data_IF_015619312595
#
_entry.id   IF_015619312595
#
_cell.length_a   1.000
_cell.length_b   1.000
_cell.length_c   1.000
_cell.angle_alpha   90.00
_cell.angle_beta   90.00
_cell.angle_gamma   90.00
#
_symmetry.space_group_name_H-M   'P 1'
#
loop_
_entity.id
_entity.type
_entity.pdbx_description
1 polymer ?
#
# COMPACT_ATOMS: atom_id res chain seq x y z
N UNK A 1 -12.69 21.66 -14.90
CA UNK A 1 -12.26 20.53 -15.71
C UNK A 1 -10.94 20.00 -14.52
N UNK A 2 -10.84 20.75 -13.24
CA UNK A 2 -9.81 19.65 -12.88
C UNK A 2 -10.34 18.72 -11.82
N UNK A 3 -11.60 18.55 -11.74
CA UNK A 3 -11.57 17.38 -10.74
C UNK A 3 -12.17 15.89 -11.48
N UNK A 4 -13.04 16.66 -12.42
CA UNK A 4 -13.19 15.01 -13.79
C UNK A 4 -11.60 14.61 -14.39
N UNK A 5 -10.62 15.00 -14.37
CA UNK A 5 -9.48 14.31 -14.94
C UNK A 5 -8.94 13.47 -13.49
N UNK A 6 -8.88 14.10 -12.31
CA UNK A 6 -8.31 13.70 -11.19
C UNK A 6 -8.92 11.96 -10.69
N UNK A 7 -10.20 12.30 -11.38
CA UNK A 7 -11.15 10.78 -10.77
C UNK A 7 -10.93 9.95 -11.74
N UNK A 8 -10.91 10.61 -13.34
CA UNK A 8 -10.23 9.61 -14.19
C UNK A 8 -8.88 8.48 -14.32
N UNK A 9 -7.69 9.69 -13.71
CA UNK A 9 -6.30 9.07 -13.46
C UNK A 9 -6.62 8.21 -12.05
N UNK A 10 -7.23 8.63 -10.81
CA UNK A 10 -7.01 7.51 -10.35
C UNK A 10 -8.00 5.95 -10.23
N UNK A 11 -8.93 6.50 -11.49
CA UNK A 11 -9.28 4.94 -11.92
C UNK A 11 -8.27 4.03 -12.25
N UNK A 12 -7.53 4.94 -13.27
CA UNK A 12 -6.46 3.56 -13.78
C UNK A 12 -6.05 3.27 -13.05
N UNK A 13 -5.09 4.08 -12.06
CA UNK A 13 -4.59 3.27 -10.68
C UNK A 13 -5.05 2.41 -10.03
N UNK A 14 -6.20 2.59 -9.82
CA UNK A 14 -7.45 1.69 -8.80
C UNK A 14 -7.26 0.19 -9.90
N UNK A 15 -7.71 -0.01 -11.37
CA UNK A 15 -7.52 -0.57 -12.23
C UNK A 15 -6.39 -1.72 -11.84
N UNK A 16 -5.34 -0.96 -12.56
CA UNK A 16 -4.39 -1.33 -12.51
C UNK A 16 -3.76 -2.20 -10.84
N UNK A 17 -3.36 -1.87 -9.59
CA UNK A 17 -3.70 -2.21 -8.50
C UNK A 17 -4.81 -3.85 -8.20
N UNK A 18 -6.15 -3.77 -8.82
CA UNK A 18 -6.32 -4.83 -8.92
C UNK A 18 -6.11 -5.67 -9.72
N UNK A 19 -5.66 -5.16 -10.88
CA UNK A 19 -5.53 -6.05 -11.80
C UNK A 19 -4.48 -6.97 -11.53
N UNK A 20 -3.41 -6.50 -10.79
CA UNK A 20 -1.47 -6.62 -10.35
C UNK A 20 -1.84 -7.47 -8.90
N UNK A 21 -3.17 -7.23 -8.27
CA UNK A 21 -3.60 -8.15 -7.04
C UNK A 21 -4.42 -9.76 -8.13
N UNK A 22 -4.97 -9.38 -8.45
CA UNK A 22 -5.65 -10.85 -9.40
C UNK A 22 -4.97 -11.66 -9.97
N UNK A 23 -3.60 -11.34 -10.66
CA UNK A 23 -2.79 -11.60 -11.22
C UNK A 23 -1.71 -12.06 -10.41
N UNK A 24 -1.74 -12.02 -8.96
CA UNK A 24 -0.76 -12.70 -7.76
C UNK A 24 0.66 -11.71 -8.43
N UNK A 25 0.71 -10.85 -9.20
CA UNK A 25 1.96 -9.75 -8.89
C UNK A 25 2.13 -8.70 -7.70
N UNK A 26 1.11 -8.35 -7.09
CA UNK A 26 1.21 -8.25 -5.89
C UNK A 26 0.63 -9.32 -4.86
N UNK A 27 0.93 -9.27 -3.69
CA UNK A 27 0.08 -10.19 -2.65
C UNK A 27 -0.65 -9.35 -2.34
N UNK A 28 -2.14 -9.53 -1.72
CA UNK A 28 -2.83 -9.01 -0.57
C UNK A 28 -2.92 -9.71 0.47
N UNK A 29 -3.01 -8.82 1.26
CA UNK A 29 -2.62 -8.98 2.95
C UNK A 29 -4.07 -8.29 3.46
N UNK A 30 -5.10 -9.24 3.98
CA UNK A 30 -5.95 -8.41 4.75
C UNK A 30 -5.71 -8.00 6.05
N UNK A 31 -6.13 -6.88 6.34
CA UNK A 31 -5.74 -5.70 6.83
C UNK A 31 -5.53 -6.30 8.81
N UNK A 32 -7.10 -6.97 8.76
CA UNK A 32 -7.61 -6.91 9.93
C UNK A 32 -6.68 -8.45 10.55
N UNK A 33 -5.97 -9.13 9.65
CA UNK A 33 -5.19 -10.10 10.02
C UNK A 33 -3.85 -9.71 11.08
N UNK A 34 -3.42 -8.34 10.73
CA UNK A 34 -2.27 -8.03 11.39
C UNK A 34 -2.53 -7.64 12.99
N UNK A 35 -1.89 -8.11 13.73
CA UNK A 35 -2.11 -8.05 15.01
C UNK A 35 -0.69 -7.49 15.85
N UNK A 36 -0.16 -6.79 16.79
CA UNK A 36 0.41 -6.38 17.48
C UNK A 36 0.90 -5.20 17.12
N UNK A 37 0.30 -4.17 16.81
CA UNK A 37 0.81 -2.98 15.39
C UNK A 37 1.21 -2.46 16.74
N UNK A 38 2.70 -1.81 16.59
CA UNK A 38 3.28 -0.62 17.27
C UNK A 38 4.17 -0.13 15.95
N UNK A 39 3.83 1.53 16.10
CA UNK A 39 4.71 2.90 15.74
C UNK A 39 6.04 2.78 15.59
N UNK A 40 6.78 2.31 14.61
CA UNK A 40 8.20 2.45 14.94
C UNK A 40 9.00 4.20 14.22
N UNK A 41 7.89 4.71 13.45
CA UNK A 41 8.56 6.05 13.02
C UNK A 41 7.12 6.65 12.24
N UNK A 42 6.79 8.33 12.49
CA UNK A 42 5.60 8.39 12.14
C UNK A 42 6.60 10.08 11.31
N UNK A 43 5.74 10.05 10.06
CA UNK A 43 6.43 11.04 9.43
C UNK A 43 5.67 11.80 8.29
N UNK A 44 5.87 13.24 7.57
CA UNK A 44 4.73 13.52 6.78
C UNK A 44 4.55 12.45 5.52
N UNK A 45 5.77 11.56 5.42
CA UNK A 45 5.61 11.27 4.23
C UNK A 45 4.86 9.66 4.51
N UNK A 46 4.66 8.91 5.44
CA UNK A 46 3.54 7.97 5.90
C UNK A 46 4.03 7.43 7.25
N UNK A 47 3.66 6.85 7.50
CA UNK A 47 3.76 6.38 9.22
C UNK A 47 4.48 4.81 8.98
N UNK A 48 5.34 4.47 9.70
CA UNK A 48 5.22 3.05 9.35
C UNK A 48 5.40 2.18 11.31
N UNK A 49 4.55 1.02 10.38
CA UNK A 49 4.28 -0.29 12.23
C UNK A 49 4.53 -1.27 11.99
N UNK A 50 5.59 -2.10 12.93
CA UNK A 50 5.60 -3.02 13.17
C UNK A 50 4.43 -4.04 13.16
N UNK A 51 4.03 -4.76 12.56
CA UNK A 51 3.07 -5.96 12.90
C UNK A 51 3.43 -7.88 13.40
N UNK A 52 2.69 -8.11 13.55
CA UNK A 52 2.60 -9.50 13.15
C UNK A 52 1.73 -10.10 12.32
N UNK A 53 1.75 -10.82 11.05
CA UNK A 53 1.09 -11.12 10.14
C UNK A 53 0.67 -12.72 10.48
N UNK A 54 -1.24 -12.82 10.76
CA UNK A 54 -1.35 -14.57 10.66
C UNK A 54 -0.60 -15.15 12.29
N UNK A 55 -0.85 -16.04 12.25
CA UNK A 55 -0.69 -17.22 13.35
C UNK A 55 0.71 -17.92 13.23
N UNK A 56 1.27 -17.73 12.41
CA UNK A 56 2.84 -17.85 12.29
C UNK A 56 3.62 -16.63 13.60
N UNK A 57 2.83 -15.41 13.53
CA UNK A 57 3.84 -14.36 14.23
C UNK A 57 4.59 -13.39 13.49
N UNK A 58 4.84 -13.85 11.63
CA UNK A 58 5.45 -13.68 10.92
C UNK A 58 5.34 -11.85 11.36
N UNK A 59 6.85 -11.31 11.51
CA UNK A 59 7.15 -9.98 11.95
C UNK A 59 7.05 -9.24 10.10
N UNK A 60 6.29 -8.29 10.31
CA UNK A 60 6.23 -7.42 9.23
C UNK A 60 6.45 -6.21 9.35
N UNK A 61 6.78 -5.27 8.39
CA UNK A 61 6.58 -3.56 8.37
C UNK A 61 5.61 -2.82 7.77
N UNK A 62 4.40 -2.29 8.19
CA UNK A 62 3.46 -1.71 7.53
C UNK A 62 3.51 -0.54 7.37
N UNK A 63 3.50 0.17 6.28
CA UNK A 63 3.77 1.99 5.56
C UNK A 63 2.28 2.01 4.84
N UNK A 64 2.31 3.24 5.94
CA UNK A 64 0.61 3.88 5.81
C UNK A 64 0.15 5.67 5.41
N UNK A 65 -0.35 6.29 5.32
CA UNK A 65 -0.14 7.37 5.21
C UNK A 65 -1.32 7.77 4.51
N UNK A 66 -1.96 8.71 4.95
CA UNK A 66 -3.60 9.24 4.72
C UNK A 66 -3.58 10.38 3.25
N UNK A 67 -2.31 10.93 3.21
CA UNK A 67 -2.15 12.11 2.45
C UNK A 67 -1.68 11.88 1.03
N UNK A 68 -1.37 10.39 0.68
CA UNK A 68 -1.19 9.74 -0.49
C UNK A 68 -2.27 9.41 -1.41
N UNK A 69 -2.32 9.74 -2.14
CA UNK A 69 -2.90 9.54 -3.59
C UNK A 69 -2.78 8.15 -4.10
N UNK A 70 -3.79 7.59 -4.46
CA UNK A 70 -3.53 6.36 -5.51
C UNK A 70 -2.39 6.15 -6.35
N UNK A 71 -2.20 6.68 -7.23
CA UNK A 71 -0.66 6.96 -8.09
C UNK A 71 0.33 6.94 -7.21
N UNK A 72 0.11 7.83 -6.21
CA UNK A 72 1.61 7.53 -5.44
C UNK A 72 2.00 6.30 -4.98
N UNK A 73 1.02 5.73 -4.29
CA UNK A 73 1.02 4.21 -3.72
C UNK A 73 1.50 3.33 -5.15
N UNK A 74 0.62 3.63 -6.28
CA UNK A 74 1.41 2.47 -7.33
C UNK A 74 2.89 2.64 -7.35
N UNK A 75 3.36 4.04 -7.65
CA UNK A 75 4.44 4.21 -8.47
C UNK A 75 5.39 4.01 -7.06
N UNK A 76 5.33 4.38 -5.68
CA UNK A 76 5.99 3.57 -5.09
C UNK A 76 5.92 2.15 -4.99
N UNK A 77 5.10 1.11 -5.30
CA UNK A 77 5.46 -0.07 -5.39
C UNK A 77 6.49 -0.55 -6.31
N UNK A 78 6.10 -0.08 -7.72
CA UNK A 78 6.66 -0.15 -9.02
C UNK A 78 7.92 0.25 -8.69
N UNK A 79 8.46 1.12 -7.91
CA UNK A 79 10.14 1.83 -7.90
C UNK A 79 9.99 0.79 -7.28
N UNK A 80 9.74 0.02 -5.67
CA UNK A 80 9.94 -0.79 -5.06
C UNK A 80 10.50 -2.26 -5.53
N UNK A 81 10.02 -2.87 -6.61
CA UNK A 81 10.19 -3.93 -7.22
C UNK A 81 11.01 -3.72 -8.65
N UNK A 82 11.35 -2.41 -9.12
CA UNK A 82 13.02 -2.14 -9.60
C UNK A 82 14.16 -2.07 -9.40
N UNK A 83 14.16 -2.41 -7.80
CA UNK A 83 15.51 -2.42 -6.93
C UNK A 83 15.22 -4.10 -6.56
N UNK A 84 14.30 -4.77 -6.84
CA UNK A 84 14.76 -6.33 -6.21
C UNK A 84 15.33 -7.34 -7.48
#
# INVERSE_FOLDING_TARGET
MTAEKELDESNVYLGWLEKAISENYIKYYNYDKFANREEISSCTYGNVSRASWGDSGTIMAIKYSDNLTIKEIVNEIKMQREVD
#
